data_IF_257184099470
#
_entry.id   IF_257184099470
#
_cell.length_a   1.000
_cell.length_b   1.000
_cell.length_c   1.000
_cell.angle_alpha   90.00
_cell.angle_beta   90.00
_cell.angle_gamma   90.00
#
_symmetry.space_group_name_H-M   'P 1'
#
loop_
_entity.id
_entity.type
_entity.pdbx_description
1 polymer ?
#
# COMPACT_ATOMS: atom_id res chain seq x y z
N UNK A 1 -25.30 -23.77 13.11
CA UNK A 1 -25.85 -23.70 11.80
C UNK A 1 -24.45 -23.75 10.99
N UNK A 2 -24.52 -24.65 10.74
CA UNK A 2 -22.79 -25.38 9.74
C UNK A 2 -23.04 -24.75 8.22
N UNK A 3 -22.19 -23.92 7.89
CA UNK A 3 -22.36 -23.19 6.46
C UNK A 3 -20.87 -24.12 5.79
N UNK A 4 -21.61 -25.23 4.99
CA UNK A 4 -20.63 -25.56 4.46
C UNK A 4 -20.18 -25.52 2.34
N UNK A 5 -19.07 -24.92 2.29
CA UNK A 5 -18.69 -23.87 1.02
C UNK A 5 -18.30 -25.30 0.21
N UNK A 6 -18.54 -26.13 -0.57
CA UNK A 6 -18.64 -27.02 -1.21
C UNK A 6 -18.04 -26.09 -3.09
N UNK A 7 -17.42 -25.65 -3.39
CA UNK A 7 -16.66 -24.72 -4.94
C UNK A 7 -16.08 -26.13 -5.46
N UNK A 8 -16.52 -26.42 -6.34
CA UNK A 8 -15.73 -27.34 -8.06
C UNK A 8 -15.28 -26.45 -8.59
N UNK A 9 -13.93 -27.09 -8.98
CA UNK A 9 -13.73 -25.79 -10.14
C UNK A 9 -13.20 -27.19 -11.24
N UNK A 10 -13.39 -26.46 -12.19
CA UNK A 10 -13.22 -27.31 -13.52
C UNK A 10 -12.00 -26.16 -14.61
N UNK A 11 -11.18 -26.72 -14.90
CA UNK A 11 -10.23 -26.03 -15.22
C UNK A 11 -10.00 -27.11 -16.81
N UNK A 12 -9.85 -26.23 -17.59
CA UNK A 12 -9.53 -26.64 -19.35
C UNK A 12 -7.87 -26.10 -19.53
N UNK A 13 -7.60 -27.36 -20.23
CA UNK A 13 -5.95 -27.32 -20.70
C UNK A 13 -5.58 -26.63 -22.25
N UNK A 14 -4.75 -26.06 -22.26
CA UNK A 14 -3.93 -25.41 -23.37
C UNK A 14 -2.42 -25.56 -23.01
N UNK A 15 -1.50 -25.90 -23.86
CA UNK A 15 0.03 -25.66 -23.95
C UNK A 15 0.52 -24.57 -24.05
N UNK A 16 1.03 -24.42 -22.91
CA UNK A 16 2.68 -23.64 -23.03
C UNK A 16 4.09 -23.67 -22.41
N UNK A 17 5.08 -23.26 -23.21
CA UNK A 17 6.59 -23.48 -22.93
C UNK A 17 6.97 -23.25 -21.71
N UNK A 18 7.79 -23.49 -21.22
CA UNK A 18 8.68 -23.71 -19.59
C UNK A 18 9.87 -22.42 -20.14
N UNK A 19 9.75 -21.43 -19.25
CA UNK A 19 11.36 -20.81 -19.37
C UNK A 19 11.34 -20.91 -17.51
N UNK A 20 11.99 -21.69 -17.39
CA UNK A 20 12.61 -22.26 -15.59
C UNK A 20 13.82 -21.44 -15.51
N UNK A 21 13.66 -20.16 -14.64
CA UNK A 21 15.51 -19.59 -14.36
C UNK A 21 15.28 -20.30 -12.89
N UNK A 22 15.72 -21.40 -13.23
CA UNK A 22 16.30 -22.14 -11.86
C UNK A 22 17.66 -21.42 -11.08
N UNK A 23 16.94 -20.41 -9.86
CA UNK A 23 17.63 -19.98 -9.10
C UNK A 23 17.63 -20.85 -7.88
N UNK A 24 18.80 -21.94 -7.95
CA UNK A 24 18.72 -22.63 -6.13
C UNK A 24 19.47 -22.04 -5.12
N UNK A 25 18.52 -21.44 -4.59
CA UNK A 25 18.95 -21.02 -3.28
C UNK A 25 17.88 -22.21 -2.37
N UNK A 26 19.20 -22.22 -1.31
CA UNK A 26 18.09 -23.05 -0.63
C UNK A 26 17.26 -22.72 0.79
N UNK A 27 16.35 -22.04 0.38
CA UNK A 27 14.95 -21.61 1.75
C UNK A 27 14.13 -22.63 2.07
N UNK A 28 14.11 -22.91 3.29
CA UNK A 28 13.04 -23.50 4.24
C UNK A 28 11.95 -22.39 4.25
N UNK A 29 11.56 -21.58 3.63
CA UNK A 29 10.62 -20.94 3.15
C UNK A 29 9.39 -22.01 2.39
N UNK A 30 8.38 -22.19 3.11
CA UNK A 30 6.94 -22.45 2.53
C UNK A 30 6.46 -21.71 1.29
N UNK A 31 6.76 -20.00 1.62
CA UNK A 31 5.96 -19.24 0.71
C UNK A 31 6.97 -17.81 0.69
N UNK A 32 7.00 -17.55 -0.45
CA UNK A 32 7.62 -16.04 -0.71
C UNK A 32 6.84 -15.19 -0.81
N UNK A 33 5.68 -14.39 -0.39
CA UNK A 33 4.37 -13.55 -1.12
C UNK A 33 5.43 -11.83 -1.66
N UNK A 34 5.20 -11.52 -3.02
CA UNK A 34 6.33 -10.32 -3.24
C UNK A 34 5.07 -9.68 -3.64
N UNK A 35 5.01 -8.42 -2.65
CA UNK A 35 3.93 -7.02 -2.72
C UNK A 35 4.82 -5.97 -3.45
N UNK A 36 4.21 -5.64 -5.01
CA UNK A 36 4.23 -4.61 -5.40
C UNK A 36 3.57 -3.60 -4.59
N UNK A 37 3.83 -2.73 -4.05
CA UNK A 37 3.65 -1.31 -3.08
C UNK A 37 2.54 -1.23 -4.29
N UNK A 38 1.81 -0.13 -2.96
CA UNK A 38 1.02 0.92 -3.79
C UNK A 38 1.86 2.47 -3.13
N UNK A 39 1.80 3.02 -3.90
CA UNK A 39 2.71 4.57 -4.12
C UNK A 39 1.47 5.05 -2.32
N UNK A 40 0.57 4.94 -2.21
CA UNK A 40 -0.62 5.47 -1.43
C UNK A 40 -1.07 4.44 -0.35
N UNK A 41 -0.61 3.07 0.07
CA UNK A 41 -0.80 2.18 0.90
C UNK A 41 -0.11 1.61 1.83
N UNK A 42 1.07 1.06 0.77
CA UNK A 42 2.24 0.08 1.44
C UNK A 42 3.16 0.18 0.78
N UNK A 43 4.20 0.41 0.87
CA UNK A 43 5.92 0.25 0.65
C UNK A 43 5.84 -1.15 -0.28
N UNK A 44 7.04 -1.40 -1.40
CA UNK A 44 6.91 -2.64 -1.89
C UNK A 44 7.50 -3.51 -0.96
N UNK A 45 7.29 -4.52 -0.59
CA UNK A 45 7.62 -5.19 0.51
C UNK A 45 7.50 -6.85 0.08
N UNK A 46 8.67 -7.26 0.83
CA UNK A 46 8.59 -9.28 0.38
C UNK A 46 8.04 -9.72 1.89
N UNK A 47 7.41 -10.95 1.90
CA UNK A 47 6.85 -11.47 2.91
C UNK A 47 7.45 -12.64 3.04
N UNK A 48 8.59 -13.39 3.64
CA UNK A 48 9.01 -15.19 3.55
C UNK A 48 8.10 -15.49 4.86
N UNK A 49 7.89 -16.85 4.70
CA UNK A 49 6.30 -17.76 5.40
C UNK A 49 7.50 -18.80 5.42
N UNK A 50 7.78 -19.10 6.77
CA UNK A 50 8.58 -20.28 6.98
C UNK A 50 8.30 -20.88 8.51
N UNK A 51 8.62 -22.23 8.95
CA UNK A 51 8.50 -22.87 9.91
C UNK A 51 10.05 -22.11 11.30
N UNK A 52 9.31 -21.84 12.25
CA UNK A 52 9.79 -20.83 13.68
C UNK A 52 11.16 -22.30 13.88
N UNK A 53 11.12 -23.66 13.92
CA UNK A 53 11.90 -24.46 13.97
C UNK A 53 11.75 -25.05 12.82
N UNK A 54 13.34 -25.85 12.27
CA UNK A 54 13.99 -26.39 11.36
C UNK A 54 13.44 -27.58 11.17
N UNK A 55 12.37 -28.45 12.17
CA UNK A 55 12.57 -29.79 11.74
C UNK A 55 11.42 -30.07 11.02
N UNK A 56 11.47 -31.17 10.20
CA UNK A 56 10.51 -31.50 9.25
C UNK A 56 8.92 -32.10 9.96
N UNK A 57 8.00 -31.07 9.90
CA UNK A 57 6.43 -32.07 10.05
C UNK A 57 6.73 -33.11 8.85
N UNK A 58 6.36 -34.50 9.79
CA UNK A 58 6.14 -35.33 8.04
C UNK A 58 4.70 -35.52 8.03
N UNK A 59 3.69 -35.51 9.07
CA UNK A 59 2.50 -35.11 8.98
C UNK A 59 1.95 -34.39 9.02
N UNK A 60 0.35 -34.18 8.74
CA UNK A 60 -0.62 -33.15 8.60
C UNK A 60 -0.35 -32.53 10.18
N UNK A 61 -0.73 -33.07 11.62
CA UNK A 61 -1.11 -33.12 12.81
C UNK A 61 0.28 -32.42 13.37
N UNK A 62 1.93 -32.25 12.65
CA UNK A 62 2.45 -31.56 12.49
C UNK A 62 3.24 -30.35 12.53
N UNK A 63 2.32 -30.38 11.59
CA UNK A 63 2.38 -29.20 10.36
C UNK A 63 1.28 -28.38 10.90
N UNK A 64 0.12 -29.01 11.63
CA UNK A 64 -1.16 -27.86 11.90
C UNK A 64 -0.37 -27.70 13.42
N UNK A 65 0.21 -28.26 13.98
CA UNK A 65 0.81 -27.85 15.68
C UNK A 65 2.14 -26.82 15.77
N UNK A 66 2.57 -27.01 14.63
CA UNK A 66 3.65 -26.09 14.14
C UNK A 66 3.39 -24.33 14.66
N UNK A 67 4.25 -23.71 15.67
CA UNK A 67 4.57 -22.61 14.94
C UNK A 67 5.00 -21.89 13.59
N UNK A 68 4.86 -21.20 13.20
CA UNK A 68 4.97 -20.58 11.93
C UNK A 68 5.56 -18.60 12.14
N UNK A 69 6.62 -18.73 11.25
CA UNK A 69 7.11 -17.23 11.86
C UNK A 69 7.04 -16.58 10.04
N UNK A 70 6.84 -15.32 10.18
CA UNK A 70 7.05 -14.54 9.09
C UNK A 70 7.57 -13.11 8.89
N UNK A 71 8.51 -13.41 8.18
CA UNK A 71 9.65 -11.84 7.87
C UNK A 71 8.88 -11.22 6.69
N UNK A 72 8.78 -9.79 7.27
CA UNK A 72 8.88 -9.19 6.10
C UNK A 72 9.93 -8.05 6.18
N UNK A 73 9.91 -7.64 4.74
CA UNK A 73 10.99 -7.26 4.62
C UNK A 73 11.27 -5.72 3.45
N UNK A 74 11.40 -4.16 3.76
CA UNK A 74 11.30 -3.45 2.61
C UNK A 74 12.08 -2.26 2.79
N UNK A 75 12.88 -1.91 2.13
CA UNK A 75 13.86 -1.02 2.10
C UNK A 75 15.20 -0.78 3.97
N UNK A 76 15.25 -1.61 3.52
CA UNK A 76 16.01 -2.04 4.68
C UNK A 76 15.77 -2.29 6.25
N UNK A 77 14.19 -1.77 6.21
CA UNK A 77 13.95 -2.30 7.55
C UNK A 77 13.12 -4.08 7.33
N UNK A 78 13.12 -4.96 8.12
CA UNK A 78 13.04 -5.97 8.30
C UNK A 78 11.84 -6.14 9.70
N UNK A 79 10.87 -6.76 9.24
CA UNK A 79 9.93 -6.55 10.86
C UNK A 79 9.63 -8.42 10.83
N UNK A 80 9.30 -9.32 12.14
CA UNK A 80 9.12 -10.63 12.21
C UNK A 80 7.61 -10.76 12.89
N UNK A 81 7.00 -11.42 12.54
CA UNK A 81 5.66 -12.17 13.47
C UNK A 81 5.83 -13.52 13.84
N UNK A 82 5.07 -14.38 14.62
CA UNK A 82 4.58 -15.92 14.76
C UNK A 82 3.44 -16.02 14.53
N UNK A 83 3.09 -17.08 14.76
CA UNK A 83 1.91 -17.71 14.47
C UNK A 83 0.99 -17.20 15.82
N UNK A 84 1.65 -17.43 17.09
CA UNK A 84 0.84 -17.25 18.37
C UNK A 84 0.74 -15.20 18.56
N UNK A 85 1.05 -14.48 17.87
CA UNK A 85 1.06 -13.43 17.83
C UNK A 85 0.07 -13.05 16.71
N UNK A 86 -0.21 -13.72 15.30
CA UNK A 86 -1.30 -13.67 14.58
C UNK A 86 -1.10 -14.53 13.98
N UNK A 87 -2.56 -14.74 15.02
CA UNK A 87 -3.33 -16.67 13.81
C UNK A 87 -3.43 -16.71 12.09
N UNK A 88 -3.79 -15.57 11.73
CA UNK A 88 -3.71 -15.52 10.47
C UNK A 88 -2.24 -15.74 9.51
N UNK A 89 -1.76 -16.17 10.12
CA UNK A 89 -0.39 -16.39 9.48
C UNK A 89 -0.36 -17.92 9.82
N UNK A 90 -1.09 -18.67 10.72
CA UNK A 90 -1.60 -19.83 10.49
C UNK A 90 -2.39 -20.67 9.66
N UNK A 91 -3.15 -19.99 9.45
CA UNK A 91 -4.40 -20.06 8.15
C UNK A 91 -3.84 -20.10 6.78
N UNK A 92 -2.55 -18.63 6.66
CA UNK A 92 -1.94 -18.88 5.42
C UNK A 92 -0.57 -20.18 5.23
N UNK A 93 0.00 -20.26 6.24
CA UNK A 93 1.02 -21.27 6.02
C UNK A 93 0.04 -22.73 5.77
N UNK A 94 -1.08 -23.39 6.30
CA UNK A 94 -1.75 -24.22 5.88
C UNK A 94 -2.74 -24.47 4.50
N UNK A 95 -3.15 -23.25 4.11
CA UNK A 95 -3.24 -22.94 2.86
C UNK A 95 -2.37 -22.93 1.92
N UNK A 96 -1.22 -22.58 1.98
CA UNK A 96 0.01 -23.01 0.92
C UNK A 96 0.29 -24.44 0.97
N UNK A 97 0.70 -24.80 2.16
CA UNK A 97 0.68 -26.49 2.36
C UNK A 97 -0.37 -27.29 2.03
N UNK A 98 -1.40 -26.88 1.11
CA UNK A 98 -2.14 -27.25 0.91
C UNK A 98 -2.61 -26.99 -0.70
N UNK A 99 -2.09 -25.93 -0.91
CA UNK A 99 -2.04 -26.14 -2.90
C UNK A 99 -0.77 -26.59 -3.10
N UNK A 100 0.50 -26.27 -2.59
CA UNK A 100 1.46 -26.99 -3.00
C UNK A 100 1.25 -28.09 -3.09
N UNK A 101 0.84 -29.21 -2.22
CA UNK A 101 0.46 -30.53 -2.28
C UNK A 101 -0.76 -30.72 -3.60
N UNK A 102 -1.78 -29.96 -4.05
CA UNK A 102 -2.31 -30.03 -4.83
C UNK A 102 -2.35 -29.64 -6.25
N UNK A 103 -1.06 -28.90 -6.44
CA UNK A 103 -0.33 -28.20 -7.83
C UNK A 103 1.08 -29.83 -8.40
N UNK A 104 1.52 -30.59 -7.49
CA UNK A 104 1.79 -31.61 -7.51
C UNK A 104 1.49 -33.08 -8.02
N UNK A 105 -0.04 -32.74 -7.39
CA UNK A 105 -0.84 -34.24 -8.09
C UNK A 105 -1.61 -33.89 -9.48
N UNK A 106 -1.50 -33.16 -10.05
CA UNK A 106 -2.24 -32.57 -11.35
C UNK A 106 -0.74 -32.79 -11.85
N UNK A 107 -1.38 -33.61 -13.17
CA UNK A 107 -0.32 -34.05 -14.34
C UNK A 107 0.12 -33.46 -15.29
N UNK A 108 -0.44 -31.63 -15.28
CA UNK A 108 0.07 -30.47 -15.69
C UNK A 108 -0.37 -29.35 -14.95
N UNK A 109 0.51 -28.74 -13.79
CA UNK A 109 -0.25 -27.64 -13.28
C UNK A 109 0.70 -26.48 -14.19
N UNK A 110 0.23 -26.06 -15.40
CA UNK A 110 1.22 -24.67 -15.71
C UNK A 110 0.33 -23.38 -15.41
N UNK A 111 0.29 -23.01 -14.39
CA UNK A 111 -0.34 -21.76 -14.29
C UNK A 111 -0.31 -20.91 -14.24
N UNK A 112 -0.22 -20.31 -15.80
CA UNK A 112 -0.35 -18.69 -16.13
C UNK A 112 -1.55 -18.38 -16.43
N UNK A 113 -2.13 -17.86 -15.70
CA UNK A 113 -3.59 -17.06 -16.44
C UNK A 113 -3.06 -15.82 -17.17
N UNK A 114 -3.62 -15.99 -18.33
CA UNK A 114 -2.99 -14.87 -19.45
C UNK A 114 -3.30 -13.12 -18.59
N UNK A 115 -2.09 -12.60 -18.31
CA UNK A 115 -2.15 -11.19 -17.71
C UNK A 115 -3.14 -10.31 -18.51
N UNK A 116 -4.74 -10.46 -18.33
CA UNK A 116 -5.59 -9.76 -18.31
C UNK A 116 -5.13 -8.42 -17.57
N UNK A 117 -5.08 -7.13 -18.35
CA UNK A 117 -4.68 -6.03 -17.67
C UNK A 117 -5.70 -5.46 -17.18
N UNK A 118 -5.94 -6.28 -16.42
CA UNK A 118 -6.93 -5.91 -15.05
C UNK A 118 -5.96 -4.42 -14.40
N UNK A 119 -6.10 -3.54 -14.71
CA UNK A 119 -5.64 -2.13 -14.38
C UNK A 119 -6.41 -2.21 -12.37
N UNK A 120 -5.67 -1.21 -11.80
CA UNK A 120 -5.55 -1.89 -10.63
C UNK A 120 -7.43 -1.58 -9.79
N UNK A 121 -8.15 -2.87 -9.61
CA UNK A 121 -9.77 -3.11 -8.87
C UNK A 121 -8.87 -4.03 -8.05
N UNK A 122 -8.47 -3.93 -7.18
CA UNK A 122 -8.99 -4.51 -5.66
C UNK A 122 -8.66 -2.91 -4.99
N UNK A 123 -9.73 -2.93 -3.57
CA UNK A 123 -9.63 -1.71 -2.96
C UNK A 123 -8.39 -0.91 -1.96
N UNK A 124 -7.94 -1.82 -2.30
CA UNK A 124 -6.36 -2.00 -0.99
C UNK A 124 -5.30 -1.61 -1.66
N UNK A 125 -5.35 -1.43 -3.18
CA UNK A 125 -4.19 -0.92 -3.61
C UNK A 125 -3.00 -1.38 -4.31
N UNK A 126 -2.74 -2.24 -3.34
CA UNK A 126 -1.30 -3.72 -4.07
C UNK A 126 -1.68 -4.41 -4.79
N UNK A 127 -0.75 -4.71 -5.85
CA UNK A 127 -0.96 -6.07 -6.00
C UNK A 127 0.37 -7.05 -5.56
N UNK A 128 0.24 -8.49 -5.85
CA UNK A 128 1.21 -9.31 -5.55
C UNK A 128 1.50 -10.52 -6.22
N UNK A 129 2.94 -11.11 -6.20
CA UNK A 129 3.20 -12.73 -6.62
C UNK A 129 3.39 -13.15 -5.96
N UNK A 130 3.06 -14.37 -5.95
CA UNK A 130 3.02 -15.72 -4.69
C UNK A 130 3.97 -16.52 -5.38
N UNK A 131 5.04 -17.05 -4.83
CA UNK A 131 5.83 -17.90 -4.71
C UNK A 131 6.03 -19.09 -3.73
N UNK A 132 6.20 -20.61 -3.61
CA UNK A 132 6.15 -21.59 -3.09
C UNK A 132 6.72 -22.49 -3.09
N UNK A 133 7.44 -23.28 -2.72
CA UNK A 133 8.24 -24.30 -2.07
C UNK A 133 7.03 -25.83 -2.32
N UNK A 134 7.44 -26.45 -2.99
CA UNK A 134 6.70 -27.68 -3.22
C UNK A 134 7.34 -29.16 -3.13
N UNK A 135 7.16 -30.19 -2.55
CA UNK A 135 7.46 -31.17 -2.34
C UNK A 135 7.71 -32.46 -3.15
N UNK A 136 8.42 -32.75 -4.34
CA UNK A 136 7.67 -34.05 -5.49
C UNK A 136 8.03 -35.14 -5.01
N UNK A 137 7.32 -36.13 -5.46
CA UNK A 137 7.54 -37.46 -4.67
C UNK A 137 8.42 -38.21 -4.70
N UNK A 138 9.95 -37.52 -5.20
CA UNK A 138 10.59 -38.30 -5.19
C UNK A 138 11.66 -37.53 -3.97
N UNK A 139 11.32 -36.73 -3.76
CA UNK A 139 11.53 -35.65 -2.47
C UNK A 139 12.31 -34.47 -2.80
N UNK A 140 12.53 -34.19 -4.61
CA UNK A 140 13.05 -33.14 -5.00
C UNK A 140 11.92 -32.01 -4.84
N UNK A 141 12.54 -30.35 -4.43
CA UNK A 141 11.81 -29.55 -4.07
C UNK A 141 11.73 -28.55 -5.43
N UNK A 142 10.62 -28.26 -6.00
CA UNK A 142 9.96 -27.64 -6.65
C UNK A 142 9.20 -26.28 -6.21
N UNK A 143 9.76 -25.01 -7.27
CA UNK A 143 9.19 -23.52 -6.48
C UNK A 143 8.43 -23.57 -7.33
N UNK A 144 7.00 -22.80 -7.02
CA UNK A 144 6.29 -22.60 -7.77
C UNK A 144 5.81 -21.24 -7.82
N UNK A 145 5.95 -19.96 -9.08
CA UNK A 145 5.46 -18.57 -8.91
C UNK A 145 4.23 -18.22 -9.31
N UNK A 146 3.16 -18.04 -8.84
CA UNK A 146 2.00 -17.87 -9.40
C UNK A 146 1.51 -16.46 -9.61
N UNK A 147 1.32 -15.88 -10.78
CA UNK A 147 0.48 -14.40 -11.37
C UNK A 147 -0.69 -14.80 -11.72
N UNK A 148 -1.68 -13.60 -11.04
CA UNK A 148 -2.95 -13.29 -11.53
C UNK A 148 -3.93 -14.23 -11.63
N UNK A 149 -5.40 -13.78 -11.46
CA UNK A 149 -6.62 -14.92 -11.59
C UNK A 149 -6.69 -14.85 -9.83
N UNK A 150 -7.18 -16.17 -9.55
CA UNK A 150 -7.00 -16.71 -8.33
C UNK A 150 -6.28 -16.49 -7.39
N UNK A 151 -4.96 -16.88 -8.00
CA UNK A 151 -3.57 -16.36 -6.62
C UNK A 151 -3.45 -15.43 -6.09
N UNK A 152 -3.79 -14.49 -7.48
CA UNK A 152 -3.21 -12.83 -7.23
C UNK A 152 -4.99 -12.44 -5.99
N UNK A 153 -6.09 -12.65 -6.13
CA UNK A 153 -6.54 -12.43 -5.06
C UNK A 153 -6.13 -13.04 -3.75
N UNK A 154 -5.87 -14.45 -3.89
CA UNK A 154 -5.75 -15.19 -2.30
C UNK A 154 -4.26 -14.47 -2.08
N UNK A 155 -3.70 -14.10 -2.60
CA UNK A 155 -2.29 -13.28 -2.43
C UNK A 155 -2.89 -12.13 -1.32
N UNK A 156 -3.46 -11.75 -2.44
CA UNK A 156 -4.35 -10.26 -1.43
C UNK A 156 -4.56 -10.37 -0.53
N UNK A 157 -5.83 -11.56 -0.40
CA UNK A 157 -6.37 -11.79 1.12
C UNK A 157 -5.23 -12.32 2.46
N UNK A 158 -4.47 -12.81 2.01
CA UNK A 158 -3.40 -13.48 2.79
C UNK A 158 -2.39 -12.00 3.38
N UNK A 159 -2.09 -11.49 2.57
CA UNK A 159 -1.39 -9.96 2.77
C UNK A 159 -2.57 -9.45 3.96
N UNK A 160 -3.59 -9.00 3.40
CA UNK A 160 -4.37 -8.44 3.97
C UNK A 160 -4.67 -8.71 5.53
N UNK A 161 -4.81 -10.30 5.81
CA UNK A 161 -4.83 -10.71 6.66
C UNK A 161 -3.16 -10.41 7.68
N UNK A 162 -2.57 -10.87 6.85
CA UNK A 162 -1.17 -10.56 7.85
C UNK A 162 -0.93 -9.04 8.37
N UNK A 163 -1.48 -8.14 7.50
CA UNK A 163 -1.22 -6.86 7.67
C UNK A 163 -2.13 -6.12 8.65
N UNK A 164 -3.31 -7.30 9.15
CA UNK A 164 -4.16 -6.99 10.99
C UNK A 164 -3.61 -7.07 12.09
N UNK A 165 -2.46 -8.22 11.97
CA UNK A 165 -1.55 -8.40 13.57
C UNK A 165 -0.15 -7.27 12.74
N UNK A 166 0.22 -7.05 12.31
CA UNK A 166 1.69 -6.48 11.57
C UNK A 166 0.79 -4.92 11.17
N UNK A 167 1.57 -3.69 11.98
CA UNK A 167 1.29 -2.25 11.66
C UNK A 167 1.46 -1.95 10.28
N UNK A 168 0.78 -1.36 9.42
CA UNK A 168 0.49 -1.42 8.21
C UNK A 168 2.46 -0.40 7.95
N UNK A 169 2.96 -0.93 6.52
CA UNK A 169 4.34 -0.20 5.89
C UNK A 169 3.96 1.26 5.52
N UNK A 170 3.15 1.95 5.92
CA UNK A 170 3.07 3.64 6.29
C UNK A 170 4.39 3.78 6.52
N UNK A 171 5.39 4.28 5.94
CA UNK A 171 5.82 5.12 7.09
C UNK A 171 5.21 6.22 8.25
N UNK A 172 5.70 6.45 9.25
CA UNK A 172 5.39 7.64 10.09
C UNK A 172 6.30 8.73 9.24
N UNK A 173 4.92 9.54 9.30
CA UNK A 173 5.49 11.02 9.27
C UNK A 173 6.71 11.15 9.42
N UNK A 174 7.82 12.18 9.27
CA UNK A 174 9.19 12.63 9.44
C UNK A 174 8.23 13.28 10.96
N UNK A 175 8.87 13.05 12.38
CA UNK A 175 8.30 13.13 13.65
C UNK A 175 8.03 15.17 14.05
N UNK A 176 9.11 15.83 13.32
CA UNK A 176 8.93 17.12 13.08
C UNK A 176 8.46 18.22 12.15
N UNK A 177 7.39 17.34 11.49
CA UNK A 177 6.63 18.12 10.34
C UNK A 177 5.37 18.06 10.52
N UNK A 178 4.94 19.37 11.40
CA UNK A 178 3.67 19.55 11.32
C UNK A 178 2.67 20.02 10.20
N UNK A 179 1.65 20.26 10.51
CA UNK A 179 0.42 20.77 9.97
C UNK A 179 1.32 22.24 9.08
N UNK A 180 1.26 22.80 10.14
CA UNK A 180 1.46 24.44 9.98
C UNK A 180 3.01 24.73 9.50
N UNK A 181 4.09 23.93 9.72
CA UNK A 181 5.43 24.07 8.87
C UNK A 181 4.94 23.75 7.60
N UNK A 182 4.09 22.34 6.94
CA UNK A 182 3.70 22.07 5.73
C UNK A 182 3.38 23.57 5.05
N UNK A 183 1.97 24.34 5.85
CA UNK A 183 1.22 25.00 5.11
C UNK A 183 2.11 26.38 5.35
N UNK A 184 2.73 27.18 6.15
CA UNK A 184 3.63 27.98 5.87
C UNK A 184 4.49 27.81 4.81
N UNK A 185 5.40 26.78 5.01
CA UNK A 185 6.20 25.91 3.70
C UNK A 185 6.08 26.16 1.86
N UNK A 186 4.39 26.20 2.05
CA UNK A 186 4.13 25.87 1.23
C UNK A 186 4.26 27.28 -0.32
N UNK A 187 4.70 26.57 -1.62
CA UNK A 187 4.44 27.31 -2.49
C UNK A 187 3.58 27.54 -3.32
N UNK A 188 2.98 28.68 -2.71
CA UNK A 188 1.31 29.17 -3.13
C UNK A 188 1.63 29.19 -4.91
N UNK A 189 2.62 29.38 -5.21
CA UNK A 189 2.78 29.57 -7.51
C UNK A 189 2.88 28.27 -7.82
N UNK A 190 3.18 27.06 -7.40
CA UNK A 190 3.32 25.90 -7.69
C UNK A 190 2.07 25.27 -8.17
N UNK A 191 0.95 25.31 -7.85
CA UNK A 191 -0.77 24.76 -8.62
C UNK A 191 -1.92 26.23 -8.57
N UNK A 192 -2.24 25.72 -8.95
CA UNK A 192 -3.55 27.17 -9.09
C UNK A 192 -4.35 27.29 -7.76
N UNK A 193 -4.71 28.19 -7.17
CA UNK A 193 -6.01 28.74 -6.03
C UNK A 193 -5.64 30.18 -6.63
N UNK A 194 -6.99 30.67 -5.65
CA UNK A 194 -7.55 31.83 -6.13
C UNK A 194 -6.60 33.17 -5.31
N UNK A 195 -5.74 32.86 -4.64
CA UNK A 195 -5.31 33.75 -4.09
C UNK A 195 -4.26 34.08 -5.18
N UNK A 196 -4.56 34.29 -6.34
CA UNK A 196 -4.34 34.95 -7.98
C UNK A 196 -3.26 34.48 -8.56
N UNK A 197 -2.98 35.55 -9.26
CA UNK A 197 -1.58 35.27 -10.27
C UNK A 197 -0.01 36.17 -10.02
N UNK A 198 -0.24 35.50 -8.78
CA UNK A 198 1.43 36.65 -7.98
C UNK A 198 2.02 35.62 -7.88
N UNK A 199 2.62 35.45 -9.37
CA UNK A 199 3.81 34.50 -9.61
C UNK A 199 4.49 35.90 -9.78
N UNK A 200 4.86 36.67 -9.08
CA UNK A 200 5.88 37.90 -8.92
C UNK A 200 7.08 36.71 -8.24
N UNK A 201 8.24 37.37 -8.68
CA UNK A 201 9.30 36.53 -8.03
C UNK A 201 9.43 37.22 -6.61
N UNK A 202 9.52 36.24 -5.59
CA UNK A 202 9.41 36.70 -4.12
C UNK A 202 8.25 36.52 -3.22
N UNK A 203 7.06 36.21 -4.05
CA UNK A 203 5.65 36.19 -3.21
C UNK A 203 4.92 34.51 -3.41
N UNK A 204 6.16 33.81 -2.75
CA UNK A 204 5.67 32.53 -3.33
C UNK A 204 5.32 31.65 -1.55
N UNK A 205 5.46 31.98 -0.64
CA UNK A 205 4.67 31.61 0.87
C UNK A 205 3.97 32.39 1.41
N UNK A 206 2.96 31.85 2.42
CA UNK A 206 2.07 32.65 2.82
C UNK A 206 2.56 33.84 3.31
N UNK A 207 3.05 33.57 4.36
CA UNK A 207 4.04 35.14 4.98
C UNK A 207 4.10 36.15 4.16
N UNK A 208 4.57 35.88 2.94
CA UNK A 208 5.12 37.24 2.09
C UNK A 208 4.09 37.66 1.69
N UNK A 209 2.92 37.18 1.58
CA UNK A 209 1.34 37.30 1.10
C UNK A 209 0.12 38.06 2.10
N UNK A 210 0.62 38.19 3.46
CA UNK A 210 -0.17 38.46 4.46
C UNK A 210 -0.67 37.40 5.12
N UNK A 211 -0.49 35.88 5.07
CA UNK A 211 -0.76 35.02 5.92
C UNK A 211 -0.04 34.89 7.03
N UNK A 212 -0.30 35.39 8.24
CA UNK A 212 0.18 35.33 9.45
C UNK A 212 -0.54 34.67 10.98
N UNK A 213 -1.92 34.83 10.86
CA UNK A 213 -2.37 34.77 11.72
C UNK A 213 -3.10 33.00 11.73
N UNK A 214 -2.76 32.02 12.58
CA UNK A 214 -2.68 31.01 13.22
C UNK A 214 -4.05 30.37 13.34
N UNK A 215 -4.92 29.57 12.46
CA UNK A 215 -6.31 29.32 13.16
C UNK A 215 -6.47 28.02 13.40
N UNK A 216 -6.35 27.10 14.53
CA UNK A 216 -6.23 25.49 14.76
C UNK A 216 -7.72 24.78 14.01
N UNK A 217 -7.72 23.80 13.32
CA UNK A 217 -8.80 23.40 12.93
C UNK A 217 -8.61 21.59 13.67
N UNK A 218 -9.81 21.20 13.53
CA UNK A 218 -9.50 19.47 14.17
C UNK A 218 -8.84 18.68 13.85
N UNK A 219 -9.15 19.01 12.21
CA UNK A 219 -8.04 18.19 11.76
C UNK A 219 -7.17 18.72 10.81
N UNK A 220 -7.27 19.98 11.18
CA UNK A 220 -5.86 20.55 10.44
C UNK A 220 -5.31 21.87 10.90
N UNK A 221 -4.70 22.65 10.11
CA UNK A 221 -4.18 24.04 10.29
C UNK A 221 -4.77 25.33 8.94
N UNK A 222 -5.21 26.52 9.70
CA UNK A 222 -5.15 27.36 8.60
C UNK A 222 -4.30 28.67 9.28
N UNK A 223 -4.18 29.60 7.79
CA UNK A 223 -3.30 30.85 8.07
C UNK A 223 -4.43 31.47 7.26
N UNK A 224 -4.91 32.66 8.35
CA UNK A 224 -5.67 34.14 7.89
C UNK A 224 -4.69 35.08 7.49
N UNK A 225 -5.50 35.80 6.45
CA UNK A 225 -5.10 36.92 6.04
C UNK A 225 -6.47 37.93 6.93
N UNK A 226 -6.03 38.37 7.32
CA UNK A 226 -7.74 38.97 8.22
C UNK A 226 -8.71 40.25 7.44
N UNK A 227 -9.39 39.35 7.62
CA UNK A 227 -10.56 40.44 6.66
C UNK A 227 -10.78 40.10 5.33
N UNK A 228 -9.81 38.81 5.13
CA UNK A 228 -9.51 38.71 3.33
C UNK A 228 -9.66 37.74 3.14
N UNK A 229 -8.96 36.88 3.39
CA UNK A 229 -8.31 35.04 2.91
C UNK A 229 -8.18 34.35 4.20
N UNK A 230 -8.70 33.39 3.85
CA UNK A 230 -7.65 31.92 4.92
C UNK A 230 -7.68 30.61 3.87
N UNK A 231 -6.57 30.22 3.99
CA UNK A 231 -5.69 29.23 3.62
C UNK A 231 -5.79 27.69 4.81
N UNK A 232 -6.15 26.69 4.22
CA UNK A 232 -6.37 25.85 5.11
C UNK A 232 -5.59 24.79 4.62
N UNK A 233 -4.81 23.62 5.31
CA UNK A 233 -4.27 22.38 4.61
C UNK A 233 -4.45 21.43 5.94
N UNK A 234 -4.92 20.40 5.63
CA UNK A 234 -5.23 18.94 6.31
C UNK A 234 -4.23 17.86 5.38
N UNK A 235 -3.46 17.08 6.42
CA UNK A 235 -2.69 15.97 5.89
C UNK A 235 -3.90 15.23 5.99
N UNK A 236 -3.41 14.32 4.38
CA UNK A 236 -4.99 13.11 4.18
C UNK A 236 -3.56 11.93 4.48
N UNK A 237 -2.53 11.68 4.18
CA UNK A 237 -1.39 10.59 4.28
C UNK A 237 0.12 11.41 3.91
N UNK A 238 1.28 10.41 4.18
CA UNK A 238 2.25 10.93 3.68
C UNK A 238 2.77 9.36 2.95
N UNK A 239 3.79 9.59 1.77
CA UNK A 239 4.06 8.68 1.18
C UNK A 239 5.98 9.16 0.57
N UNK A 240 6.87 7.97 0.73
CA UNK A 240 8.28 8.56 0.09
C UNK A 240 8.56 9.56 -1.10
N UNK A 241 7.46 10.07 -1.72
CA UNK A 241 7.15 11.49 -2.58
C UNK A 241 7.29 12.07 -2.09
N UNK A 242 6.42 12.40 -0.69
CA UNK A 242 5.68 13.60 -0.42
C UNK A 242 4.80 13.92 0.77
N UNK A 243 4.20 14.46 0.70
CA UNK A 243 2.81 14.51 1.43
C UNK A 243 1.39 14.52 1.17
N UNK A 244 0.78 13.90 0.88
CA UNK A 244 -0.90 14.03 -0.13
C UNK A 244 -1.84 15.11 1.08
N UNK A 245 -1.89 16.12 1.04
CA UNK A 245 -2.46 17.32 1.60
C UNK A 245 -4.43 17.56 0.66
N UNK A 246 -4.69 17.76 1.61
CA UNK A 246 -6.29 18.18 1.16
C UNK A 246 -5.89 20.33 1.49
N UNK A 247 -5.66 20.82 0.49
CA UNK A 247 -5.66 22.23 1.19
C UNK A 247 -6.71 23.03 -0.07
N UNK A 248 -7.23 24.02 1.12
CA UNK A 248 -8.85 24.98 1.06
C UNK A 248 -8.21 26.32 1.02
N UNK A 249 -8.90 27.43 -0.09
CA UNK A 249 -8.64 28.64 0.23
C UNK A 249 -9.99 29.00 0.24
N UNK A 250 -10.68 30.10 0.81
CA UNK A 250 -11.45 30.19 1.59
C UNK A 250 -11.80 31.93 1.46
N UNK A 251 -12.62 32.68 0.27
CA UNK A 251 -12.32 34.40 0.93
C UNK A 251 -13.38 34.84 1.97
N UNK A 252 -13.23 35.70 2.93
CA UNK A 252 -13.69 36.59 4.62
C UNK A 252 -14.15 37.55 4.02
N UNK A 253 -14.06 38.15 2.58
CA UNK A 253 -14.34 39.51 2.70
C UNK A 253 -15.67 39.14 1.55
N UNK A 254 -16.66 38.70 2.22
CA UNK A 254 -18.58 38.62 1.70
C UNK A 254 -18.19 38.24 0.51
N UNK A 255 -17.34 37.72 -0.37
CA UNK A 255 -17.35 36.69 -1.69
C UNK A 255 -17.76 35.16 -1.13
N UNK A 256 -17.89 34.27 -2.08
CA UNK A 256 -19.18 33.22 -1.73
C UNK A 256 -17.35 31.86 -2.37
N UNK A 257 -16.27 32.42 -2.41
CA UNK A 257 -15.40 31.47 -2.94
C UNK A 257 -14.95 30.44 -1.71
N UNK A 258 -14.63 29.04 -2.39
CA UNK A 258 -14.43 28.47 -0.92
C UNK A 258 -14.34 27.19 -1.67
N UNK A 259 -13.05 26.97 -2.32
CA UNK A 259 -12.20 25.43 -3.01
C UNK A 259 -11.41 24.63 -2.25
N UNK A 260 -11.57 23.41 -2.39
CA UNK A 260 -10.44 22.27 -1.81
C UNK A 260 -9.83 21.79 -3.14
N UNK A 261 -8.68 21.65 -2.82
CA UNK A 261 -7.58 20.32 -4.04
C UNK A 261 -6.97 19.41 -3.04
N UNK A 262 -6.68 18.61 -3.81
CA UNK A 262 -6.03 17.84 -3.16
C UNK A 262 -4.52 18.14 -3.89
N UNK A 263 -3.44 17.95 -2.98
CA UNK A 263 -1.84 18.36 -3.29
C UNK A 263 -1.05 17.81 -3.28
N UNK A 264 -0.20 16.85 -3.85
CA UNK A 264 0.75 16.33 -3.62
C UNK A 264 2.21 17.64 -3.29
N UNK A 265 2.55 17.76 -1.93
CA UNK A 265 3.38 18.35 -1.42
C UNK A 265 5.21 17.52 -1.51
N UNK A 266 5.73 18.40 -2.14
CA UNK A 266 7.48 17.51 -2.21
C UNK A 266 8.36 18.72 -1.23
N UNK A 267 9.97 18.54 -1.08
CA UNK A 267 10.19 19.44 -0.65
C UNK A 267 11.23 20.03 -1.68
N UNK A 268 11.36 21.35 -2.00
CA UNK A 268 11.48 22.29 -3.11
C UNK A 268 12.99 22.71 -2.51
N UNK A 269 13.75 21.83 -1.92
CA UNK A 269 15.58 21.98 -1.75
C UNK A 269 15.55 23.50 -1.02
N UNK A 270 14.83 24.03 -0.55
CA UNK A 270 14.90 25.49 -0.27
C UNK A 270 14.21 26.10 1.46
N UNK A 271 14.20 24.33 2.02
CA UNK A 271 13.38 25.06 2.86
C UNK A 271 12.05 24.97 3.03
N UNK A 272 11.44 24.72 1.88
CA UNK A 272 9.85 24.72 1.81
C UNK A 272 9.59 23.20 0.83
N UNK A 273 8.30 23.62 0.02
CA UNK A 273 7.32 22.55 -0.10
C UNK A 273 6.91 22.96 -1.01
N UNK A 274 7.16 22.39 -2.76
CA UNK A 274 6.09 22.57 -3.72
C UNK A 274 5.06 22.01 -3.49
N UNK A 275 3.80 22.39 -4.23
CA UNK A 275 2.71 21.53 -4.71
C UNK A 275 2.39 20.93 -5.93
N UNK A 276 1.95 20.01 -6.19
CA UNK A 276 1.41 19.61 -7.53
C UNK A 276 0.02 19.32 -7.45
N UNK A 277 -1.08 19.61 -8.31
CA UNK A 277 -2.21 18.96 -8.01
C UNK A 277 -2.47 17.08 -8.80
N UNK A 278 -3.17 16.73 -7.73
CA UNK A 278 -3.17 15.08 -7.91
C UNK A 278 -4.34 14.80 -9.66
N UNK A 279 -3.65 14.14 -9.84
CA UNK A 279 -4.74 14.11 -11.74
C UNK A 279 -6.23 13.52 -10.90
N UNK A 280 -6.55 12.63 -10.07
CA UNK A 280 -7.42 12.05 -9.60
C UNK A 280 -7.29 12.66 -8.22
N UNK A 281 -8.50 13.59 -7.45
CA UNK A 281 -8.88 13.76 -6.47
C UNK A 281 -9.28 12.76 -5.30
N UNK A 282 -8.18 12.81 -4.04
CA UNK A 282 -8.64 12.19 -3.17
C UNK A 282 -9.97 12.29 -1.91
N UNK A 283 -10.68 11.15 -1.91
CA UNK A 283 -12.29 11.16 -1.72
C UNK A 283 -12.24 11.53 -0.64
N UNK A 284 -11.66 11.92 0.30
CA UNK A 284 -11.52 12.33 1.29
C UNK A 284 -11.15 13.99 1.20
N UNK A 285 -11.06 14.61 0.17
CA UNK A 285 -11.08 15.95 -0.02
C UNK A 285 -11.76 16.90 -1.33
N UNK A 286 -13.10 16.50 -0.91
CA UNK A 286 -13.94 16.50 -1.67
C UNK A 286 -14.67 18.37 -1.96
N UNK A 287 -14.33 19.03 -3.13
CA UNK A 287 -14.68 20.40 -3.30
C UNK A 287 -16.04 20.35 -2.41
N UNK A 288 -16.40 21.65 -2.00
CA UNK A 288 -17.64 22.09 -1.69
C UNK A 288 -18.82 22.22 -2.75
N UNK A 289 -19.95 21.80 -2.20
CA UNK A 289 -21.00 21.44 -2.98
C UNK A 289 -20.85 23.06 -3.82
N UNK A 290 -21.41 22.92 -4.88
CA UNK A 290 -22.18 23.78 -5.87
C UNK A 290 -20.44 24.25 -6.91
N UNK A 291 -19.31 23.14 -6.73
CA UNK A 291 -18.04 23.94 -7.53
C UNK A 291 -18.36 22.20 -8.82
N UNK A 292 -18.17 23.21 -10.18
CA UNK A 292 -18.23 22.40 -11.28
C UNK A 292 -17.98 23.63 -12.46
#
# INVERSE_FOLDING_TARGET
>A
MIIKICTSFVIAATAIAAVGSVRAQASDALATIAVTGDPYYTLPHEIVIEPDTQQIGRTQQEVEGRTWRAVRSSEGRVDSITSDQCPALRNAALAFGSIARQALRAPSLAVASDPIPMGPTMKDGFSSAVTFTALQRDGARVELTAKGGAYTRWGHETVAALLECWAPLIPPPPADLTPLQLLSGLDLNSFRNSIGPSRTDGLKRPSNLGFGRVVNRDDGVALERPGDWIIGLRIIRWTPEGFIVCFADTALNGGSYNARSSLRLTNDGLGGFKAEEMLSPDPTCLPSPGQG
#
